data_IF_659330515760
#
_entry.id   IF_659330515760
#
_cell.length_a   1.000
_cell.length_b   1.000
_cell.length_c   1.000
_cell.angle_alpha   90.00
_cell.angle_beta   90.00
_cell.angle_gamma   90.00
#
_symmetry.space_group_name_H-M   'P 1'
#
loop_
_entity.id
_entity.type
_entity.pdbx_description
1 polymer ?
#
# COMPACT_ATOMS: atom_id res chain seq x y z
N UNK A 1 -15.31 -1.46 -32.71
CA UNK A 1 -14.73 -1.49 -31.20
C UNK A 1 -14.13 -0.19 -30.67
N UNK A 2 -15.31 -0.29 -29.96
CA UNK A 2 -14.68 0.71 -29.08
C UNK A 2 -13.86 0.60 -27.76
N UNK A 3 -12.65 0.48 -27.96
CA UNK A 3 -11.24 0.52 -27.28
C UNK A 3 -11.10 0.89 -25.90
N UNK A 4 -12.50 0.41 -25.08
CA UNK A 4 -12.65 0.51 -23.62
C UNK A 4 -12.44 -0.26 -23.29
N UNK A 5 -11.39 0.04 -21.85
CA UNK A 5 -11.19 -0.91 -20.97
C UNK A 5 -12.42 -1.02 -19.58
N UNK A 6 -12.65 -2.42 -18.94
CA UNK A 6 -13.69 -2.23 -18.15
C UNK A 6 -13.02 -3.21 -16.84
N UNK A 7 -13.06 -2.75 -15.69
CA UNK A 7 -13.50 -3.12 -14.40
C UNK A 7 -14.18 -3.70 -13.91
N UNK A 8 -15.11 -4.58 -13.41
CA UNK A 8 -16.30 -5.44 -13.08
C UNK A 8 -15.53 -6.22 -11.45
N UNK A 9 -16.18 -5.52 -10.80
CA UNK A 9 -15.98 -5.94 -9.43
C UNK A 9 -17.53 -6.22 -8.94
N UNK A 10 -17.58 -7.67 -8.17
CA UNK A 10 -18.60 -8.35 -7.51
C UNK A 10 -18.52 -9.17 -6.82
N UNK A 11 -18.88 -8.62 -5.21
CA UNK A 11 -18.04 -9.13 -4.24
C UNK A 11 -18.48 -10.80 -3.44
N UNK A 12 -19.75 -11.26 -4.44
CA UNK A 12 -20.19 -12.90 -4.78
C UNK A 12 -18.87 -13.73 -5.33
N UNK A 13 -18.47 -12.50 -6.38
CA UNK A 13 -17.39 -13.24 -7.51
C UNK A 13 -18.74 -14.32 -8.45
N UNK A 14 -19.65 -14.72 -8.41
CA UNK A 14 -20.40 -15.52 -8.70
C UNK A 14 -20.87 -15.04 -10.50
N UNK A 15 -21.33 -14.00 -10.64
CA UNK A 15 -21.02 -13.46 -11.97
C UNK A 15 -19.83 -13.31 -12.86
N UNK A 16 -18.80 -12.62 -12.14
CA UNK A 16 -17.26 -12.53 -12.32
C UNK A 16 -16.69 -14.17 -13.25
N UNK A 17 -17.12 -14.81 -12.36
CA UNK A 17 -16.92 -16.49 -12.52
C UNK A 17 -17.27 -16.95 -13.87
N UNK A 18 -18.57 -16.74 -13.68
CA UNK A 18 -19.78 -17.00 -14.99
C UNK A 18 -19.46 -16.65 -16.08
N UNK A 19 -18.99 -15.21 -16.29
CA UNK A 19 -18.75 -14.14 -17.09
C UNK A 19 -17.18 -14.84 -17.97
N UNK A 20 -16.08 -15.19 -16.77
CA UNK A 20 -14.64 -15.96 -17.50
C UNK A 20 -15.18 -16.93 -17.11
N UNK A 21 -15.84 -18.06 -17.54
CA UNK A 21 -15.67 -19.26 -18.32
C UNK A 21 -16.80 -19.70 -19.35
N UNK A 22 -17.45 -18.14 -19.71
CA UNK A 22 -18.30 -17.93 -21.24
C UNK A 22 -17.68 -17.45 -22.01
N UNK A 23 -16.62 -16.68 -21.64
CA UNK A 23 -15.60 -15.61 -22.62
C UNK A 23 -14.44 -16.92 -23.43
N UNK A 24 -14.96 -17.10 -24.83
CA UNK A 24 -14.40 -17.44 -25.25
C UNK A 24 -12.39 -17.34 -25.72
N UNK A 25 -12.45 -15.89 -25.84
CA UNK A 25 -11.06 -14.69 -25.68
C UNK A 25 -10.63 -14.30 -24.20
N UNK A 26 -10.32 -15.46 -23.90
CA UNK A 26 -9.50 -14.84 -22.39
C UNK A 26 -8.29 -14.16 -22.39
N UNK A 27 -7.32 -13.71 -23.21
CA UNK A 27 -6.45 -13.18 -23.30
C UNK A 27 -6.22 -12.02 -23.45
N UNK A 28 -8.00 -11.24 -23.48
CA UNK A 28 -8.03 -9.71 -22.57
C UNK A 28 -9.08 -9.70 -21.72
N UNK A 29 -8.66 -10.78 -20.79
CA UNK A 29 -9.47 -10.72 -19.02
C UNK A 29 -8.50 -11.16 -18.39
N UNK A 30 -8.22 -9.85 -17.42
CA UNK A 30 -7.66 -10.53 -15.99
C UNK A 30 -8.57 -11.14 -14.98
N UNK A 31 -8.63 -12.26 -14.49
CA UNK A 31 -9.44 -12.75 -13.42
C UNK A 31 -8.76 -12.65 -12.31
N UNK A 32 -9.90 -12.01 -11.51
CA UNK A 32 -9.03 -12.16 -10.02
C UNK A 32 -9.53 -12.48 -8.97
N UNK A 33 -9.06 -13.84 -8.28
CA UNK A 33 -10.52 -14.31 -7.00
C UNK A 33 -9.68 -15.21 -6.00
N UNK A 34 -10.02 -15.06 -4.58
CA UNK A 34 -9.86 -16.08 -4.33
C UNK A 34 -9.12 -17.43 -4.44
N UNK A 35 -9.77 -18.11 -5.70
CA UNK A 35 -9.33 -19.27 -6.41
C UNK A 35 -7.88 -18.99 -6.79
N UNK A 36 -7.83 -17.96 -7.75
CA UNK A 36 -6.78 -17.58 -8.86
C UNK A 36 -6.68 -15.87 -8.04
N UNK A 37 -5.85 -15.60 -7.03
CA UNK A 37 -5.39 -14.40 -6.61
C UNK A 37 -4.28 -13.87 -8.15
N UNK A 38 -4.42 -12.30 -7.82
CA UNK A 38 -3.08 -11.87 -9.13
C UNK A 38 -2.84 -10.43 -7.45
N UNK A 39 -1.25 -10.68 -7.48
CA UNK A 39 -0.26 -9.59 -6.86
C UNK A 39 -0.72 -7.99 -7.71
N UNK A 40 -1.42 -7.47 -6.86
CA UNK A 40 -1.16 -5.52 -7.28
C UNK A 40 -0.21 -5.47 -6.28
N UNK A 41 0.58 -4.97 -5.92
CA UNK A 41 1.55 -4.18 -5.14
C UNK A 41 1.02 -2.86 -4.93
N UNK A 42 0.74 -2.01 -4.12
CA UNK A 42 0.40 -0.66 -4.53
C UNK A 42 1.59 0.05 -4.17
N UNK A 43 2.82 -0.28 -3.76
CA UNK A 43 3.85 0.65 -3.46
C UNK A 43 4.66 0.62 -4.73
N UNK A 44 4.78 -0.87 -5.82
CA UNK A 44 5.43 -1.23 -6.51
C UNK A 44 4.72 -1.21 -7.87
N UNK A 45 4.69 0.42 -8.61
CA UNK A 45 4.13 0.69 -9.66
C UNK A 45 4.58 1.51 -10.22
N UNK A 46 5.26 0.41 -11.68
CA UNK A 46 6.19 1.17 -12.58
C UNK A 46 5.83 2.34 -13.44
N UNK A 47 6.51 3.41 -13.62
CA UNK A 47 5.93 4.51 -14.29
C UNK A 47 5.67 5.93 -13.37
N UNK A 48 5.62 5.27 -11.77
CA UNK A 48 4.99 6.25 -11.02
C UNK A 48 5.92 7.10 -10.22
N UNK A 49 6.06 8.59 -10.50
CA UNK A 49 6.84 8.95 -9.08
C UNK A 49 6.35 8.54 -7.11
N UNK A 50 7.45 8.70 -6.53
CA UNK A 50 7.48 8.30 -5.05
C UNK A 50 6.43 9.35 -4.81
N UNK A 51 6.08 10.72 -5.08
CA UNK A 51 5.07 11.17 -4.68
C UNK A 51 3.59 11.06 -5.59
N UNK A 52 3.43 10.82 -6.64
CA UNK A 52 2.67 9.80 -7.20
C UNK A 52 2.15 9.12 -5.93
N UNK A 53 2.66 7.73 -6.36
CA UNK A 53 2.68 6.86 -5.05
C UNK A 53 1.72 7.38 -3.65
N UNK A 54 2.87 8.11 -3.29
CA UNK A 54 2.51 8.70 -1.72
C UNK A 54 1.00 8.60 -1.92
N UNK A 55 0.66 9.80 -2.76
CA UNK A 55 -1.02 10.54 -2.88
C UNK A 55 -1.91 9.60 -3.28
N UNK A 56 -1.43 8.40 -3.88
CA UNK A 56 -2.57 7.42 -3.75
C UNK A 56 -2.94 6.78 -2.76
N UNK A 57 -1.63 6.37 -2.04
CA UNK A 57 -1.94 5.06 -1.21
C UNK A 57 -2.71 5.85 -0.22
N UNK A 58 -2.27 7.63 0.43
CA UNK A 58 -2.93 8.22 1.19
C UNK A 58 -4.60 8.07 1.49
N UNK A 59 -5.01 8.00 -0.24
CA UNK A 59 -6.18 8.98 -0.81
C UNK A 59 -7.01 7.28 -0.26
N UNK A 60 -6.40 5.83 -0.66
CA UNK A 60 -6.93 4.75 -0.16
C UNK A 60 -7.14 4.90 1.22
N UNK A 61 -6.16 4.66 2.00
CA UNK A 61 -5.85 5.24 3.73
C UNK A 61 -6.76 5.52 3.82
N UNK A 62 -7.30 6.65 3.23
CA UNK A 62 -7.90 7.75 4.10
C UNK A 62 -9.70 7.47 4.15
N UNK A 63 -9.98 6.24 3.17
CA UNK A 63 -11.04 5.78 3.23
C UNK A 63 -11.10 5.13 4.73
N UNK A 64 -10.01 4.16 4.57
CA UNK A 64 -10.15 3.23 6.20
C UNK A 64 -10.31 3.99 7.10
N UNK A 65 -9.15 5.16 7.09
CA UNK A 65 -9.05 5.88 8.33
C UNK A 65 -10.47 6.56 8.83
N UNK A 66 -10.67 7.44 7.72
CA UNK A 66 -12.11 7.91 8.18
C UNK A 66 -12.85 7.13 8.35
N UNK A 67 -13.14 6.22 8.33
CA UNK A 67 -14.51 4.91 8.65
C UNK A 67 -14.45 4.75 10.47
N UNK A 68 -12.81 4.84 10.72
CA UNK A 68 -12.44 4.23 11.55
C UNK A 68 -12.16 5.19 12.68
N UNK A 69 -11.48 6.42 12.47
CA UNK A 69 -11.21 7.83 13.13
C UNK A 69 -12.58 8.07 14.08
N UNK A 70 -11.96 8.19 15.56
CA UNK A 70 -13.14 9.24 16.49
C UNK A 70 -12.35 10.53 16.64
N UNK A 71 -10.90 10.97 15.87
CA UNK A 71 -10.38 12.41 16.28
C UNK A 71 -10.23 12.53 14.44
N UNK A 72 -10.41 13.60 14.28
CA UNK A 72 -9.48 14.43 13.51
C UNK A 72 -8.19 14.67 13.36
N UNK A 73 -7.29 14.64 14.84
CA UNK A 73 -5.71 15.44 14.47
C UNK A 73 -5.25 13.83 14.61
N UNK A 74 -5.90 12.83 14.75
CA UNK A 74 -5.10 11.84 14.91
C UNK A 74 -4.75 11.00 13.21
N UNK A 75 -6.19 11.80 12.63
CA UNK A 75 -6.07 11.51 10.99
C UNK A 75 -4.63 12.32 10.40
N UNK A 76 -4.48 13.31 10.96
CA UNK A 76 -3.18 13.91 10.79
C UNK A 76 -2.16 13.82 10.59
N UNK A 77 -1.44 13.08 11.71
CA UNK A 77 -0.59 12.43 12.45
C UNK A 77 -0.48 10.95 11.46
N UNK A 78 -1.29 10.34 11.49
CA UNK A 78 -1.25 9.30 10.63
C UNK A 78 -1.02 9.46 9.31
N UNK A 79 -1.44 10.30 8.54
CA UNK A 79 -1.13 11.01 7.02
C UNK A 79 0.41 11.29 7.20
N UNK A 80 0.79 12.01 8.31
CA UNK A 80 2.87 12.50 8.22
C UNK A 80 2.84 11.04 8.33
N UNK A 81 3.20 9.83 9.10
CA UNK A 81 3.83 8.80 8.97
C UNK A 81 3.61 7.69 7.96
N UNK A 82 2.23 7.83 7.20
CA UNK A 82 2.36 7.42 6.13
C UNK A 82 3.20 7.78 5.38
N UNK A 83 3.18 9.20 5.40
CA UNK A 83 4.32 10.05 4.10
C UNK A 83 5.70 9.65 4.48
N UNK A 84 5.98 9.57 5.32
CA UNK A 84 7.56 9.35 5.80
C UNK A 84 7.93 8.78 5.70
N UNK A 85 6.83 7.13 5.89
CA UNK A 85 6.85 5.89 5.30
C UNK A 85 7.29 5.64 4.18
N UNK A 86 6.42 6.02 3.65
CA UNK A 86 6.94 6.02 1.98
C UNK A 86 7.40 6.56 1.45
N UNK A 87 8.26 8.11 1.69
CA UNK A 87 9.77 8.24 1.55
C UNK A 87 10.64 8.04 1.82
N UNK A 88 10.55 7.41 2.47
CA UNK A 88 11.74 6.64 3.11
C UNK A 88 12.11 5.06 2.25
N UNK A 89 11.13 4.24 1.14
CA UNK A 89 11.91 3.51 0.77
C UNK A 89 12.44 3.78 -0.43
N UNK A 90 13.50 3.58 -0.50
CA UNK A 90 15.02 3.34 -1.12
C UNK A 90 14.78 2.65 -2.77
N UNK A 91 14.11 1.44 -2.40
CA UNK A 91 13.89 0.56 -3.64
C UNK A 91 12.35 0.44 -3.40
N UNK A 92 11.56 0.50 -4.49
CA UNK A 92 10.42 0.17 -4.15
C UNK A 92 9.74 -1.00 -5.13
N UNK A 93 10.70 -1.82 -5.92
CA UNK A 93 10.48 -2.96 -6.53
C UNK A 93 10.67 -4.10 -5.73
N UNK A 94 11.36 -3.98 -4.28
CA UNK A 94 11.57 -4.85 -3.33
C UNK A 94 10.68 -4.72 -1.69
N UNK A 95 9.75 -4.10 -2.31
CA UNK A 95 9.31 -3.39 -0.72
C UNK A 95 7.46 -3.67 -1.26
N UNK A 96 6.79 -3.88 -0.29
CA UNK A 96 5.72 -4.08 -0.74
C UNK A 96 4.59 -3.39 0.71
N UNK A 97 3.11 -3.89 1.14
CA UNK A 97 2.98 -3.18 2.32
C UNK A 97 3.60 -3.65 3.79
N UNK A 98 3.53 -5.06 3.53
CA UNK A 98 4.51 -5.80 4.93
C UNK A 98 5.80 -4.47 5.37
N UNK A 99 6.45 -4.58 4.86
CA UNK A 99 7.53 -3.45 4.74
C UNK A 99 7.08 -2.54 5.58
N UNK A 100 6.32 -1.30 5.49
CA UNK A 100 5.80 -0.52 5.80
C UNK A 100 5.08 -1.25 6.95
N UNK A 101 4.27 -2.13 7.54
CA UNK A 101 3.86 -2.39 8.28
C UNK A 101 4.82 -2.32 10.01
N UNK A 102 6.01 -2.98 9.34
CA UNK A 102 7.42 -3.69 9.91
C UNK A 102 8.17 -2.43 10.10
N UNK A 103 8.13 -1.37 9.37
CA UNK A 103 8.99 -0.29 9.62
C UNK A 103 8.11 0.58 10.74
N UNK A 104 7.09 0.29 10.54
CA UNK A 104 6.15 1.56 11.51
C UNK A 104 5.93 0.32 13.01
N UNK A 105 5.51 -0.84 13.67
CA UNK A 105 5.76 -1.72 14.40
C UNK A 105 7.33 -1.58 14.94
N UNK A 106 8.34 -2.20 14.23
CA UNK A 106 9.31 -2.68 15.00
C UNK A 106 11.17 -1.49 14.76
N UNK A 107 11.42 -1.13 15.49
CA UNK A 107 12.46 -0.32 15.86
C UNK A 107 13.74 -0.70 15.47
N UNK A 108 14.19 -2.21 15.19
CA UNK A 108 15.37 -2.92 14.55
C UNK A 108 15.11 -2.29 12.97
N UNK A 109 13.92 -2.56 12.12
CA UNK A 109 13.81 -2.40 11.06
C UNK A 109 14.07 -0.66 10.60
N UNK A 110 13.43 -0.25 12.04
CA UNK A 110 14.08 1.57 11.30
C UNK A 110 15.40 2.01 11.54
N UNK A 111 16.24 1.19 12.17
CA UNK A 111 17.56 1.49 12.55
C UNK A 111 18.43 0.65 11.49
N UNK A 112 17.68 -0.47 10.92
CA UNK A 112 18.31 -0.82 9.53
C UNK A 112 18.19 0.13 8.19
N UNK A 113 16.93 0.89 8.03
CA UNK A 113 16.61 2.08 7.77
C UNK A 113 17.52 3.40 7.55
N UNK A 114 17.84 3.98 8.71
CA UNK A 114 18.31 4.50 9.28
C UNK A 114 19.87 4.52 8.50
N UNK A 115 20.72 3.28 8.51
CA UNK A 115 21.85 3.16 7.89
C UNK A 115 21.70 3.26 6.52
N UNK A 116 20.39 2.71 5.64
CA UNK A 116 20.90 2.93 4.57
C UNK A 116 20.05 4.49 3.88
N UNK A 117 19.31 5.40 4.88
CA UNK A 117 18.85 6.65 4.18
C UNK A 117 20.23 7.48 4.63
N UNK A 118 21.44 7.70 5.50
CA UNK A 118 22.26 8.16 5.64
C UNK A 118 23.00 7.83 4.17
N UNK A 119 23.42 7.00 3.44
CA UNK A 119 24.60 6.13 2.85
C UNK A 119 23.49 6.98 1.52
N UNK A 120 22.39 7.15 1.22
CA UNK A 120 21.70 7.48 0.26
C UNK A 120 21.32 9.24 0.20
N UNK A 121 21.38 9.93 1.23
CA UNK A 121 21.46 11.06 1.16
C UNK A 121 20.21 11.76 1.67
N UNK A 122 19.52 11.02 1.92
CA UNK A 122 17.77 11.43 2.79
C UNK A 122 17.96 11.66 4.35
N UNK A 123 18.42 12.89 4.40
CA UNK A 123 18.33 13.14 5.58
C UNK A 123 17.32 14.01 6.49
N UNK A 124 16.19 13.87 5.82
CA UNK A 124 15.06 14.59 6.17
C UNK A 124 14.12 13.39 6.98
N UNK A 125 14.23 12.39 6.09
CA UNK A 125 13.97 10.86 6.31
C UNK A 125 14.07 10.71 7.98
N UNK A 126 15.77 10.32 7.76
CA UNK A 126 16.65 10.05 8.41
C UNK A 126 16.67 10.53 9.86
N UNK A 127 16.37 12.10 9.81
CA UNK A 127 16.10 12.57 10.91
C UNK A 127 14.78 12.32 11.34
N UNK A 128 13.87 12.66 10.87
CA UNK A 128 12.19 11.93 11.30
C UNK A 128 12.39 10.92 12.52
N UNK A 129 13.11 9.65 11.35
CA UNK A 129 13.04 8.43 11.98
C UNK A 129 13.77 8.15 13.21
N UNK A 130 15.11 8.99 13.17
CA UNK A 130 15.86 8.72 14.23
C UNK A 130 14.97 9.71 15.79
N UNK A 131 14.60 10.95 15.66
CA UNK A 131 13.91 11.09 16.42
C UNK A 131 12.15 11.08 16.89
N UNK A 132 12.21 9.32 16.09
CA UNK A 132 10.46 9.34 16.17
C UNK A 132 10.97 8.21 17.27
N UNK A 133 12.45 8.01 17.43
CA UNK A 133 12.69 6.67 18.28
C UNK A 133 13.25 7.09 19.39
N UNK A 134 13.73 8.34 19.72
CA UNK A 134 14.64 8.69 20.79
C UNK A 134 13.58 9.39 21.51
N UNK A 135 12.45 8.52 22.45
CA UNK A 135 12.03 9.09 23.38
C UNK A 135 12.75 9.56 24.53
N UNK A 136 13.21 10.50 24.96
CA UNK A 136 12.58 10.87 25.99
C UNK A 136 11.78 11.23 26.46
N UNK A 137 11.48 11.01 28.05
CA UNK A 137 10.11 10.83 28.69
C UNK A 137 9.17 12.41 28.45
N UNK A 138 10.01 13.25 27.97
CA UNK A 138 8.93 14.87 27.93
C UNK A 138 8.28 15.34 26.95
N UNK A 139 8.27 14.49 25.75
CA UNK A 139 7.42 15.35 24.58
C UNK A 139 6.10 14.20 24.22
N UNK A 140 5.00 14.50 25.08
CA UNK A 140 3.80 14.24 24.43
C UNK A 140 3.32 13.87 22.70
N UNK A 141 3.83 14.54 22.02
CA UNK A 141 3.90 14.71 20.84
C UNK A 141 4.49 13.41 20.24
N UNK A 142 5.86 12.98 20.88
CA UNK A 142 6.40 11.64 20.35
C UNK A 142 6.00 10.34 20.39
N UNK A 143 4.97 10.36 22.25
CA UNK A 143 4.26 9.20 22.01
C UNK A 143 2.76 9.00 21.15
N UNK A 144 2.89 10.12 20.81
CA UNK A 144 0.95 10.34 20.07
C UNK A 144 1.44 10.04 18.48
N UNK A 145 2.57 10.48 17.83
CA UNK A 145 2.93 10.18 16.55
C UNK A 145 3.55 8.29 16.81
N UNK A 146 3.96 7.30 17.62
CA UNK A 146 4.05 6.44 17.77
C UNK A 146 2.77 5.26 18.46
N UNK A 147 1.68 5.75 18.59
CA UNK A 147 0.71 5.63 18.97
C UNK A 147 -0.56 5.30 17.49
N UNK A 148 0.22 6.29 16.90
CA UNK A 148 -0.67 6.98 15.68
C UNK A 148 0.32 6.02 14.74
N UNK A 149 1.35 5.68 14.64
CA UNK A 149 2.05 4.51 13.98
C UNK A 149 1.33 2.96 14.01
N UNK A 150 1.43 2.85 15.24
CA UNK A 150 0.48 1.24 15.19
C UNK A 150 -0.97 1.34 15.31
N UNK A 151 -1.38 2.26 15.21
CA UNK A 151 -2.69 2.28 14.21
C UNK A 151 -2.71 2.28 13.35
N UNK A 152 -2.04 2.75 12.21
CA UNK A 152 -1.26 2.71 10.83
C UNK A 152 -1.21 1.11 10.59
N UNK A 153 -0.22 0.77 11.50
CA UNK A 153 0.10 -0.43 11.04
C UNK A 153 -0.96 -1.40 11.06
N UNK A 154 -1.91 -1.57 12.68
CA UNK A 154 -2.65 -2.56 12.75
C UNK A 154 -3.73 -2.63 11.61
N UNK A 155 -3.74 -1.34 10.43
CA UNK A 155 -5.05 -1.49 9.75
C UNK A 155 -4.38 -2.00 8.87
N UNK A 156 -2.92 -1.48 8.03
CA UNK A 156 -1.95 -2.46 6.92
C UNK A 156 -1.85 -4.07 7.28
N UNK A 157 -2.25 -4.15 8.41
CA UNK A 157 -1.83 -5.72 8.60
C UNK A 157 -3.48 -6.26 8.73
N UNK A 158 -4.50 -5.45 8.60
CA UNK A 158 -5.80 -6.48 8.61
C UNK A 158 -5.79 -6.49 6.45
N UNK A 159 -5.44 -5.40 5.53
CA UNK A 159 -4.96 -6.20 4.30
C UNK A 159 -4.20 -7.00 3.82
N UNK A 160 -3.19 -7.07 4.52
CA UNK A 160 -1.97 -7.90 4.43
C UNK A 160 -1.21 -9.18 4.96
N UNK A 161 -2.55 -9.60 5.48
CA UNK A 161 -2.82 -10.85 6.04
C UNK A 161 -3.92 -11.49 5.93
N UNK A 162 -3.70 -13.03 6.27
CA UNK A 162 -5.01 -13.99 6.11
C UNK A 162 -5.05 -14.07 4.23
N UNK A 163 -6.07 -13.93 3.99
CA UNK A 163 -6.25 -14.56 2.41
C UNK A 163 -5.96 -13.26 1.45
N UNK A 164 -5.69 -11.88 2.13
CA UNK A 164 -5.48 -11.09 1.71
C UNK A 164 -3.71 -10.93 0.86
N UNK A 165 -3.26 -11.65 1.66
CA UNK A 165 -1.34 -11.39 1.42
C UNK A 165 -1.43 -12.16 0.29
N UNK A 166 -2.00 -12.88 -0.88
CA UNK A 166 -1.70 -13.22 -1.94
C UNK A 166 -2.32 -12.33 -2.92
N UNK A 167 -2.77 -11.25 -2.33
CA UNK A 167 -2.96 -10.01 -3.03
C UNK A 167 -2.73 -8.83 -3.31
N UNK A 168 -1.73 -8.40 -2.12
CA UNK A 168 -1.02 -7.32 -1.74
C UNK A 168 0.45 -7.66 -1.89
N UNK A 169 1.17 -8.88 -1.36
CA UNK A 169 2.58 -9.18 -0.88
C UNK A 169 3.13 -10.35 -2.49
N UNK A 170 4.11 -9.01 -3.14
CA UNK A 170 4.74 -9.87 -4.09
C UNK A 170 4.99 -9.11 -5.35
N UNK A 171 5.51 -9.18 -6.47
CA UNK A 171 5.38 -8.37 -7.35
C UNK A 171 4.33 -8.24 -7.97
N UNK A 172 4.04 -7.21 -8.43
CA UNK A 172 2.93 -7.11 -9.06
C UNK A 172 2.80 -7.75 -10.38
N UNK A 173 1.52 -8.38 -10.76
CA UNK A 173 1.33 -9.81 -12.04
C UNK A 173 -0.02 -8.69 -12.82
N UNK A 174 -0.26 -7.53 -11.96
CA UNK A 174 -1.48 -6.85 -13.18
C UNK A 174 -0.46 -5.41 -13.73
N UNK A 175 -0.43 -5.21 -14.72
CA UNK A 175 -0.14 -4.14 -15.67
C UNK A 175 -1.47 -3.35 -15.88
N UNK A 176 -1.99 -2.49 -14.87
CA UNK A 176 -3.48 -1.61 -14.93
C UNK A 176 -3.44 -0.39 -16.52
N UNK A 177 -1.79 -0.36 -16.61
CA UNK A 177 -1.41 0.65 -17.94
C UNK A 177 -1.69 -0.26 -19.34
N UNK A 178 -1.58 -1.26 -19.19
CA UNK A 178 -1.45 -2.52 -20.23
C UNK A 178 -2.99 -3.12 -20.69
N UNK A 179 -3.95 -3.09 -19.21
CA UNK A 179 -5.34 -3.19 -19.28
C UNK A 179 -5.90 -1.83 -19.99
N UNK A 180 -5.45 -0.59 -19.61
CA UNK A 180 -6.07 0.67 -20.32
C UNK A 180 -5.50 0.96 -21.58
N UNK A 181 -4.41 0.65 -22.43
CA UNK A 181 -3.75 0.77 -23.80
C UNK A 181 -4.58 0.01 -24.51
N UNK A 182 -4.40 -1.29 -23.87
CA UNK A 182 -5.00 -2.74 -24.97
C UNK A 182 -6.78 -3.02 -24.53
N UNK A 183 -6.87 -1.86 -23.73
CA UNK A 183 -8.66 -2.27 -23.85
C UNK A 183 -8.71 -3.43 -23.76
N UNK A 184 -8.42 -4.28 -21.87
CA UNK A 184 -8.41 -5.20 -21.64
C UNK A 184 -9.55 -5.27 -20.48
N UNK A 185 -10.29 -5.81 -19.90
CA UNK A 185 -11.45 -6.38 -18.94
C UNK A 185 -10.83 -6.78 -17.63
N UNK A 186 -11.00 -6.23 -16.39
CA UNK A 186 -10.61 -6.79 -15.06
C UNK A 186 -12.14 -7.95 -14.60
N UNK A 187 -11.89 -8.94 -13.98
CA UNK A 187 -13.11 -9.40 -12.92
C UNK A 187 -12.47 -9.36 -11.88
N UNK A 188 -13.10 -8.72 -11.01
CA UNK A 188 -13.07 -9.09 -9.38
C UNK A 188 -14.12 -9.74 -8.76
#
# INVERSE_FOLDING_TARGET
NLGSSVIFIEPSGLSCRKLYHKTKNKDRITYISIESPKVINPIDKAGYTIDTLIQEFIQVLDVLITLTASNPESTVLMREIINMAMRSIIKPENKNIKYITELLMYKDERINLLNELQKVGKLDEYRYWKEFDEVEYRYSRNKEKQESAKRVAARLMEISTGEMTDFVIGPNEVDLNDIVENAKVILV
#
